data_IF_580044814240
#
_entry.id   IF_580044814240
#
_cell.length_a   1.000
_cell.length_b   1.000
_cell.length_c   1.000
_cell.angle_alpha   90.00
_cell.angle_beta   90.00
_cell.angle_gamma   90.00
#
_symmetry.space_group_name_H-M   'P 1'
#
loop_
_entity.id
_entity.type
_entity.pdbx_description
1 polymer ?
#
# COMPACT_ATOMS: atom_id res chain seq x y z
N UNK A 1 17.89 -2.69 -2.65
CA UNK A 1 18.03 -0.96 -1.87
C UNK A 1 18.00 -0.83 -0.68
N UNK A 2 18.55 -2.11 0.29
CA UNK A 2 18.35 -2.41 1.23
C UNK A 2 19.49 -2.40 2.22
N UNK A 3 20.44 -3.17 0.86
CA UNK A 3 22.26 -3.56 1.00
C UNK A 3 22.75 -2.51 1.88
N UNK A 4 23.00 -1.33 1.42
CA UNK A 4 23.44 0.04 1.49
C UNK A 4 23.25 0.73 3.07
N UNK A 5 22.35 -0.38 4.00
CA UNK A 5 21.77 -0.02 5.16
C UNK A 5 21.42 1.79 5.79
N UNK A 6 20.90 2.07 4.33
CA UNK A 6 20.10 3.99 4.59
C UNK A 6 18.93 3.32 5.13
N UNK A 7 17.76 2.73 4.81
CA UNK A 7 16.89 2.70 4.93
C UNK A 7 16.69 1.40 6.03
N UNK A 8 15.56 1.49 7.21
CA UNK A 8 15.03 0.26 8.12
C UNK A 8 14.83 -1.11 7.35
N UNK A 9 14.14 -2.04 7.30
CA UNK A 9 13.32 -3.04 6.54
C UNK A 9 12.22 -2.60 6.73
N UNK A 10 11.80 -2.25 7.86
CA UNK A 10 10.21 -2.03 8.03
C UNK A 10 9.96 -0.53 7.81
N UNK A 11 10.71 0.23 7.49
CA UNK A 11 10.78 1.65 7.29
C UNK A 11 9.30 1.94 6.15
N UNK A 12 8.40 2.19 6.45
CA UNK A 12 7.53 2.44 5.46
C UNK A 12 7.82 3.65 4.98
N UNK A 13 8.44 3.96 3.90
CA UNK A 13 8.55 5.10 2.53
C UNK A 13 8.46 5.29 2.03
N UNK A 14 7.89 6.26 0.94
CA UNK A 14 7.77 6.55 -0.74
C UNK A 14 8.38 7.45 -0.92
N UNK A 15 8.94 7.31 -2.29
CA UNK A 15 9.50 8.42 -3.25
C UNK A 15 8.28 8.66 -4.21
N UNK A 16 8.49 10.26 -3.41
CA UNK A 16 7.47 10.97 -4.79
C UNK A 16 8.40 12.54 -4.78
N UNK A 17 8.19 12.80 -5.94
CA UNK A 17 9.13 13.40 -6.95
C UNK A 17 10.34 13.86 -6.79
N UNK A 18 11.00 12.81 -6.30
CA UNK A 18 12.16 12.90 -6.08
C UNK A 18 13.06 13.00 -4.22
N UNK A 19 12.06 13.37 -3.63
CA UNK A 19 11.62 13.32 -2.20
C UNK A 19 11.33 11.58 -1.47
N UNK A 20 12.10 11.09 -0.65
CA UNK A 20 12.04 10.38 0.34
C UNK A 20 10.99 11.01 1.49
N UNK A 21 9.26 10.23 1.59
CA UNK A 21 8.79 10.94 2.61
C UNK A 21 8.12 9.47 3.61
N UNK A 22 7.48 9.29 4.58
CA UNK A 22 7.03 8.53 4.84
C UNK A 22 5.92 8.23 5.03
N UNK A 23 5.51 7.46 4.47
CA UNK A 23 4.19 6.79 4.56
C UNK A 23 3.30 7.67 5.34
N UNK A 24 1.86 7.65 5.02
CA UNK A 24 0.72 7.76 6.49
C UNK A 24 0.38 6.74 7.11
N UNK A 25 0.27 6.54 8.22
CA UNK A 25 -0.03 5.74 9.08
C UNK A 25 -0.97 5.16 8.73
N UNK A 26 -1.45 3.30 8.67
CA UNK A 26 -3.11 3.40 8.42
C UNK A 26 -3.73 2.55 9.30
N UNK A 27 -4.56 3.87 9.87
CA UNK A 27 -5.25 3.21 10.98
C UNK A 27 -6.47 2.46 10.35
N UNK A 28 -7.02 2.17 11.45
CA UNK A 28 -8.24 0.74 11.05
C UNK A 28 -9.72 1.62 10.27
N UNK A 29 -10.20 2.74 10.14
CA UNK A 29 -11.47 2.99 9.60
C UNK A 29 -10.11 3.50 8.12
N UNK A 30 -9.09 3.65 7.37
CA UNK A 30 -8.30 3.45 6.41
C UNK A 30 -8.75 1.97 5.72
N UNK A 31 -8.10 1.12 6.67
CA UNK A 31 -7.91 -0.34 6.19
C UNK A 31 -9.52 -0.66 5.98
N UNK A 32 -10.31 -0.77 6.66
CA UNK A 32 -11.82 -0.53 6.47
C UNK A 32 -12.62 -0.08 5.10
N UNK A 33 -12.00 0.71 4.62
CA UNK A 33 -12.60 1.24 3.90
C UNK A 33 -11.88 0.61 2.28
N UNK A 34 -10.34 1.07 2.51
CA UNK A 34 -9.65 0.00 1.55
C UNK A 34 -10.32 -1.36 1.41
N UNK A 35 -10.32 -2.18 2.05
CA UNK A 35 -11.18 -3.67 2.51
C UNK A 35 -12.23 -3.96 1.79
N UNK A 36 -12.99 -2.66 1.55
CA UNK A 36 -14.51 -2.55 1.36
C UNK A 36 -14.40 -2.41 0.01
N UNK A 37 -13.97 -1.64 -0.85
CA UNK A 37 -13.59 -1.02 -2.03
C UNK A 37 -12.61 -2.30 -3.23
N UNK A 38 -11.77 -2.84 -2.30
CA UNK A 38 -11.13 -4.48 -2.52
C UNK A 38 -12.52 -5.07 -2.70
N UNK A 39 -13.01 -5.44 -2.00
CA UNK A 39 -14.21 -6.90 -2.26
C UNK A 39 -15.15 -6.36 -3.26
N UNK A 40 -15.32 -5.11 -3.24
CA UNK A 40 -15.98 -4.49 -3.97
C UNK A 40 -15.75 -4.70 -6.18
N UNK A 41 -14.65 -4.45 -6.24
CA UNK A 41 -13.90 -3.96 -7.44
C UNK A 41 -13.41 -5.93 -7.59
N UNK A 42 -12.98 -6.61 -7.11
CA UNK A 42 -12.87 -8.24 -7.02
C UNK A 42 -14.29 -9.01 -7.59
N UNK A 43 -15.60 -8.21 -6.95
CA UNK A 43 -17.08 -9.15 -7.53
C UNK A 43 -17.31 -8.41 -8.73
N UNK A 44 -17.42 -7.07 -9.12
CA UNK A 44 -17.66 -6.51 -10.52
C UNK A 44 -16.18 -6.53 -11.41
N UNK A 45 -15.51 -6.55 -11.48
CA UNK A 45 -14.40 -6.46 -12.15
C UNK A 45 -13.98 -7.99 -13.03
N UNK A 46 -13.85 -8.60 -11.45
CA UNK A 46 -13.08 -9.88 -12.26
C UNK A 46 -11.99 -10.26 -12.09
N UNK A 47 -11.42 -10.60 -13.63
CA UNK A 47 -10.80 -10.92 -14.12
C UNK A 47 -10.48 -10.38 -15.10
N UNK A 48 -11.11 -9.35 -15.33
CA UNK A 48 -11.19 -7.83 -16.28
C UNK A 48 -9.90 -7.09 -16.41
N UNK A 49 -9.45 -7.16 -14.72
CA UNK A 49 -8.40 -6.29 -13.85
C UNK A 49 -7.46 -6.98 -13.04
N UNK A 50 -6.25 -6.38 -13.04
CA UNK A 50 -5.39 -7.18 -12.43
C UNK A 50 -5.37 -6.30 -11.24
N UNK A 51 -5.84 -6.74 -10.09
CA UNK A 51 -6.26 -6.50 -8.83
C UNK A 51 -4.93 -6.94 -8.01
N UNK A 52 -4.38 -5.57 -7.69
CA UNK A 52 -3.11 -5.88 -6.24
C UNK A 52 -3.82 -5.10 -5.00
N UNK A 53 -3.93 -6.11 -3.30
CA UNK A 53 -3.86 -5.59 -2.23
C UNK A 53 -2.88 -5.36 -1.42
N UNK A 54 -2.49 -4.29 -1.88
CA UNK A 54 -1.39 -3.54 -0.54
C UNK A 54 -1.70 -4.30 0.87
N UNK A 55 -0.92 -5.21 0.78
CA UNK A 55 -1.03 -5.48 2.26
C UNK A 55 -0.36 -4.50 3.42
N UNK A 56 -1.04 -4.11 4.27
CA UNK A 56 -0.62 -2.86 5.41
C UNK A 56 -0.40 -3.78 6.59
N UNK A 57 1.13 -3.87 6.77
CA UNK A 57 1.77 -4.69 7.70
C UNK A 57 1.79 -3.75 9.22
#
# INVERSE_FOLDING_TARGET
>A
MHEAGVFAQDERLELIDGEVKKMSPIGRKHAACVNRLVTLFTKKLGDRIIQYKIQFA
#
